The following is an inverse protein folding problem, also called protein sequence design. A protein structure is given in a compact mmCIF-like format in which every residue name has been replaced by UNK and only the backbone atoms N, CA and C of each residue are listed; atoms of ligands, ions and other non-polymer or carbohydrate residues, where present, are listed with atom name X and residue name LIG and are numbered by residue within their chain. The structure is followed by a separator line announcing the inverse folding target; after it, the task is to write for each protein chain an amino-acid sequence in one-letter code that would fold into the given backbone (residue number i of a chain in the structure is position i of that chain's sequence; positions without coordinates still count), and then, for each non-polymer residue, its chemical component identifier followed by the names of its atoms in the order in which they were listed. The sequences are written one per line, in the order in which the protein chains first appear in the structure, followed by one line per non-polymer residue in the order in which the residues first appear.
data_IF_711962036958
#
_entry.id   IF_711962036958
#
_cell.length_a   1.000
_cell.length_b   1.000
_cell.length_c   1.000
_cell.angle_alpha   90.00
_cell.angle_beta   90.00
_cell.angle_gamma   90.00
#
_symmetry.space_group_name_H-M   'P 1'
#
loop_
_entity.id
_entity.type
_entity.pdbx_description
1 polymer ?
#
# COMPACT_ATOMS: atom_id res chain seq x y z
N UNK A 1 -15.09 -3.37 21.26
CA UNK A 1 -15.39 -4.85 21.49
C UNK A 1 -14.46 -5.65 20.89
N UNK A 2 -14.02 -7.10 21.37
CA UNK A 2 -12.77 -7.64 20.85
C UNK A 2 -13.10 -8.17 19.66
N UNK A 3 -13.86 -8.34 18.97
CA UNK A 3 -14.43 -8.56 17.60
C UNK A 3 -13.75 -7.78 16.60
N UNK A 4 -14.03 -6.32 17.00
CA UNK A 4 -13.84 -5.91 15.93
C UNK A 4 -12.08 -4.97 15.79
N UNK A 5 -11.64 -5.36 16.60
CA UNK A 5 -10.11 -5.61 16.67
C UNK A 5 -9.50 -6.84 15.73
N UNK A 6 -9.97 -8.01 15.81
CA UNK A 6 -9.44 -9.10 15.18
C UNK A 6 -9.77 -9.30 13.64
N UNK A 7 -11.19 -8.07 13.45
CA UNK A 7 -11.38 -8.40 12.02
C UNK A 7 -10.45 -7.33 10.83
N UNK A 8 -9.73 -6.59 11.30
CA UNK A 8 -8.70 -5.30 10.72
C UNK A 8 -7.24 -6.23 10.38
N UNK A 9 -7.13 -5.75 9.09
CA UNK A 9 -5.65 -5.95 8.53
C UNK A 9 -4.55 -5.60 9.06
N UNK A 10 -4.78 -4.23 9.70
CA UNK A 10 -3.75 -3.46 10.74
C UNK A 10 -4.29 -3.11 11.67
N UNK A 11 -3.53 -2.79 12.67
CA UNK A 11 -4.04 -1.76 14.35
C UNK A 11 -4.17 -0.67 14.14
N UNK A 12 -3.57 -0.07 12.65
CA UNK A 12 -3.90 1.56 12.35
C UNK A 12 -5.50 1.45 11.70
N UNK A 13 -5.80 0.33 10.60
CA UNK A 13 -7.15 0.21 10.59
C UNK A 13 -8.19 -0.13 11.54
N UNK A 14 -7.60 -0.29 12.99
CA UNK A 14 -8.62 -0.91 13.70
C UNK A 14 -8.79 0.28 14.83
N UNK A 15 -8.13 1.43 14.51
CA UNK A 15 -8.58 2.69 15.12
C UNK A 15 -8.87 3.47 14.88
N UNK A 16 -9.12 3.36 13.64
CA UNK A 16 -10.09 4.38 12.05
C UNK A 16 -11.94 4.40 12.64
N UNK A 17 -11.76 5.62 12.91
CA UNK A 17 -13.56 5.89 13.44
C UNK A 17 -13.53 5.19 14.42
N UNK A 18 -12.96 5.12 15.43
CA UNK A 18 -13.35 4.19 16.76
C UNK A 18 -13.17 4.95 18.16
N UNK A 19 -11.95 6.21 17.77
CA UNK A 19 -12.37 7.12 19.27
C UNK A 19 -12.21 8.45 18.50
N UNK A 20 -13.05 8.78 19.62
CA UNK A 20 -13.35 10.56 19.26
C UNK A 20 -11.60 11.25 19.27
N UNK A 21 -11.64 11.87 18.33
CA UNK A 21 -10.75 13.35 18.33
C UNK A 21 -9.47 12.64 17.46
N UNK A 22 -9.01 11.26 17.23
CA UNK A 22 -8.26 10.59 16.76
C UNK A 22 -8.89 10.22 14.80
N UNK A 23 -7.47 10.89 13.89
CA UNK A 23 -7.41 10.86 12.68
C UNK A 23 -6.19 9.84 12.17
N UNK A 24 -7.36 8.91 11.33
CA UNK A 24 -6.46 8.14 11.06
C UNK A 24 -6.71 8.13 9.08
N UNK A 25 -5.70 8.43 8.39
CA UNK A 25 -5.60 8.39 7.42
C UNK A 25 -4.36 7.43 6.50
N UNK A 26 -4.74 6.86 5.65
CA UNK A 26 -3.92 5.75 4.65
C UNK A 26 -3.33 6.87 3.81
N UNK A 27 -1.52 6.39 4.19
CA UNK A 27 -1.03 7.07 2.71
C UNK A 27 -1.42 6.35 1.98
N UNK A 28 -1.65 5.32 1.20
CA UNK A 28 -1.98 4.25 0.23
C UNK A 28 -3.11 3.07 0.46
N UNK A 29 -3.18 2.59 -1.06
CA UNK A 29 -4.16 1.44 -1.13
C UNK A 29 -3.24 0.42 -1.15
N UNK A 30 -1.65 -0.08 -1.32
CA UNK A 30 -0.74 -1.06 -1.48
C UNK A 30 -1.12 -1.83 -0.20
N UNK A 31 -0.80 -2.99 -0.22
CA UNK A 31 -0.77 -4.07 1.25
C UNK A 31 0.19 -3.81 2.00
N UNK A 32 -0.32 -3.42 3.39
CA UNK A 32 0.86 -3.30 4.75
C UNK A 32 1.55 -1.51 4.41
N UNK A 33 0.55 -0.70 3.68
CA UNK A 33 0.83 0.60 3.64
C UNK A 33 0.88 1.21 5.01
N UNK A 34 1.57 2.00 5.55
CA UNK A 34 1.14 2.32 6.90
C UNK A 34 -0.20 3.60 6.96
N UNK A 35 -0.85 4.11 8.21
CA UNK A 35 -1.65 5.37 8.37
C UNK A 35 -0.98 6.26 9.21
N UNK A 36 -1.18 7.56 8.52
CA UNK A 36 -0.71 8.78 9.68
C UNK A 36 -1.78 8.95 10.24
N UNK A 37 -1.56 8.75 11.82
CA UNK A 37 -2.54 9.41 12.90
C UNK A 37 -2.29 10.28 13.69
N UNK A 38 -3.23 10.96 13.83
CA UNK A 38 -3.59 12.35 14.56
C UNK A 38 -3.98 12.37 15.58
N UNK A 39 -3.67 13.07 16.98
CA UNK A 39 -4.34 12.99 17.72
C UNK A 39 -4.89 14.58 18.01
N UNK A 40 -5.91 14.81 18.40
CA UNK A 40 -6.04 16.55 18.61
C UNK A 40 -5.73 17.38 17.41
N UNK A 41 -5.26 16.49 16.19
CA UNK A 41 -5.18 17.63 15.08
C UNK A 41 -3.66 17.95 15.35
N UNK A 42 -3.13 18.77 14.60
CA UNK A 42 -1.47 19.96 14.40
C UNK A 42 -1.37 20.08 15.48
N UNK A 43 -0.60 19.89 16.41
CA UNK A 43 0.07 21.15 17.50
C UNK A 43 1.77 21.18 17.27
N UNK A 44 2.22 20.95 15.90
CA UNK A 44 3.55 21.90 15.47
C UNK A 44 3.09 21.97 14.55
N UNK A 45 3.96 22.84 13.78
CA UNK A 45 4.41 23.32 12.47
C UNK A 45 5.66 22.71 11.87
N UNK A 46 6.80 22.32 12.76
CA UNK A 46 7.82 22.11 12.39
C UNK A 46 8.45 20.61 13.02
N UNK A 47 7.55 20.11 13.77
CA UNK A 47 7.98 18.60 14.57
C UNK A 47 7.24 17.39 13.97
N UNK A 48 7.47 16.05 14.15
CA UNK A 48 6.67 15.06 13.96
C UNK A 48 5.50 14.83 14.51
N UNK A 49 4.54 14.73 14.02
CA UNK A 49 3.20 14.65 14.41
C UNK A 49 2.22 13.47 14.93
N UNK A 50 3.57 12.92 15.12
CA UNK A 50 2.89 11.02 15.22
C UNK A 50 2.57 11.42 16.60
N UNK A 51 1.69 10.10 17.28
CA UNK A 51 2.09 9.71 18.75
C UNK A 51 2.70 8.59 19.27
N UNK A 52 3.33 8.70 20.14
CA UNK A 52 4.08 7.65 20.73
C UNK A 52 3.70 6.47 20.99
N UNK A 53 4.11 5.63 20.55
CA UNK A 53 3.01 4.30 20.88
C UNK A 53 4.39 3.39 21.82
N UNK A 54 3.55 2.50 22.63
CA UNK A 54 3.97 2.13 23.65
C UNK A 54 3.04 0.69 23.51
N UNK A 55 4.32 -0.28 23.72
CA UNK A 55 3.86 -1.70 23.57
C UNK A 55 3.97 -2.31 25.18
N UNK A 56 2.61 -3.06 25.93
CA UNK A 56 3.20 -3.46 26.97
C UNK A 56 3.97 -2.47 28.37
N UNK A 57 3.82 -1.07 27.86
CA UNK A 57 4.80 -0.45 29.23
C UNK A 57 6.07 -0.11 28.39
N UNK A 58 6.62 -0.86 27.41
CA UNK A 58 7.92 -0.01 26.31
C UNK A 58 7.75 0.38 25.62
N UNK A 59 7.68 2.34 25.23
CA UNK A 59 8.13 2.64 24.22
C UNK A 59 8.81 2.64 22.52
N UNK A 60 7.91 2.36 21.83
CA UNK A 60 8.57 1.49 20.39
C UNK A 60 9.17 2.83 19.72
N UNK A 61 10.22 2.77 19.13
CA UNK A 61 11.04 3.55 18.02
C UNK A 61 10.96 3.24 17.07
N UNK A 62 10.84 4.00 15.70
CA UNK A 62 11.06 3.97 14.64
C UNK A 62 9.32 3.80 14.34
N UNK A 63 8.20 4.94 14.69
CA UNK A 63 7.22 4.60 14.64
C UNK A 63 6.83 6.06 13.29
N UNK A 64 7.28 6.63 13.42
CA UNK A 64 7.41 7.41 12.54
C UNK A 64 7.10 7.48 10.83
N UNK A 65 5.52 7.85 10.22
CA UNK A 65 5.37 7.84 9.52
C UNK A 65 5.85 8.84 8.15
N UNK A 66 6.41 9.00 7.18
CA UNK A 66 7.00 9.83 6.21
C UNK A 66 5.92 10.75 5.95
N UNK A 67 5.98 12.25 5.34
CA UNK A 67 4.92 13.07 5.42
C UNK A 67 4.93 12.47 3.69
N UNK A 68 3.47 13.19 3.01
CA UNK A 68 3.32 12.59 1.90
C UNK A 68 4.24 13.46 0.78
N UNK A 69 4.81 14.43 1.32
CA UNK A 69 5.92 14.81 0.34
C UNK A 69 7.05 14.18 0.31
N UNK A 70 7.67 13.00 1.42
CA UNK A 70 8.64 11.94 1.09
C UNK A 70 8.12 10.96 1.06
N UNK A 71 6.80 10.75 0.64
CA UNK A 71 6.42 9.50 0.08
C UNK A 71 6.49 9.22 -1.41
N UNK A 72 6.93 10.27 -2.77
CA UNK A 72 7.28 10.43 -3.41
C UNK A 72 8.99 9.71 -3.53
N UNK A 73 9.92 9.65 -2.52
CA UNK A 73 11.20 8.76 -2.44
C UNK A 73 10.99 7.46 -1.55
N UNK A 74 10.47 6.28 -2.37
CA UNK A 74 10.19 4.92 -2.11
C UNK A 74 11.61 4.48 -1.25
N UNK A 75 13.04 5.04 -1.22
CA UNK A 75 13.82 4.79 -0.33
C UNK A 75 13.21 5.32 0.84
N UNK A 76 12.91 6.10 1.24
CA UNK A 76 12.62 7.21 2.59
C UNK A 76 11.16 6.17 3.25
N UNK A 77 10.71 4.89 2.91
CA UNK A 77 9.55 4.59 3.62
C UNK A 77 9.94 3.20 4.53
N UNK A 78 10.50 4.25 5.62
CA UNK A 78 10.17 3.83 6.98
C UNK A 78 9.36 3.33 7.48
N UNK A 79 9.39 1.85 7.56
CA UNK A 79 8.40 0.62 7.75
C UNK A 79 7.98 0.92 9.78
N UNK A 80 7.15 1.32 9.86
CA UNK A 80 6.26 1.30 11.18
C UNK A 80 6.33 0.47 11.48
N UNK A 81 7.36 -0.04 13.08
CA UNK A 81 7.74 -0.83 14.00
C UNK A 81 5.97 -1.16 14.26
N UNK A 82 5.09 -0.83 14.51
CA UNK A 82 3.93 -1.50 14.91
C UNK A 82 3.01 -2.11 13.80
N UNK A 83 3.51 -1.82 12.28
CA UNK A 83 2.65 -2.72 11.22
C UNK A 83 3.21 -4.04 11.56
N UNK A 84 4.51 -4.30 12.08
CA UNK A 84 4.60 -6.03 12.45
C UNK A 84 3.61 -6.35 13.21
N UNK A 85 3.06 -5.76 14.41
CA UNK A 85 2.55 -6.37 15.72
C UNK A 85 1.27 -6.96 14.85
N UNK A 86 0.89 -7.94 14.97
CA UNK A 86 -0.54 -8.86 14.94
C UNK A 86 -1.34 -8.74 15.83
N UNK A 87 -2.52 -7.76 15.18
CA UNK A 87 -3.44 -7.34 15.71
C UNK A 87 -4.69 -8.57 16.78
N UNK A 88 -4.69 -9.66 16.31
CA UNK A 88 -4.91 -11.15 16.97
C UNK A 88 -4.93 -11.13 18.54
N UNK A 89 -3.04 -10.01 18.60
CA UNK A 89 -2.75 -10.82 20.36
C UNK A 89 -2.69 -9.33 21.03
N UNK A 90 -3.58 -8.37 20.61
CA UNK A 90 -3.75 -7.42 21.49
C UNK A 90 -5.41 -7.84 22.17
N UNK A 91 -4.79 -7.29 23.53
CA UNK A 91 -6.41 -7.31 24.32
C UNK A 91 -7.22 -5.85 24.39
N UNK A 92 -6.06 -4.85 24.81
CA UNK A 92 -6.81 -3.18 24.68
C UNK A 92 -5.55 -2.60 23.74
N UNK A 93 -6.31 -1.49 23.64
CA UNK A 93 -5.76 -0.05 22.84
C UNK A 93 -6.13 1.14 23.64
N UNK A 94 -5.33 1.65 24.70
CA UNK A 94 -5.63 3.12 25.24
C UNK A 94 -5.04 4.28 24.55
N UNK A 95 -5.90 5.18 23.93
CA UNK A 95 -5.20 6.37 24.06
C UNK A 95 -5.00 7.54 25.20
N UNK A 96 -3.80 8.00 25.13
CA UNK A 96 -3.56 8.73 26.90
C UNK A 96 -3.86 10.49 25.41
N UNK A 97 -4.70 11.53 25.92
CA UNK A 97 -4.57 12.92 25.03
C UNK A 97 -3.96 13.80 26.33
N UNK A 98 -3.93 13.51 27.42
CA UNK A 98 -3.86 14.33 28.34
C UNK A 98 -2.54 14.64 28.84
N UNK A 99 -2.24 16.38 29.16
CA UNK A 99 -0.91 16.55 29.80
C UNK A 99 -0.47 15.36 30.56
N UNK A 100 -1.06 15.46 31.76
CA UNK A 100 -1.04 14.81 32.83
C UNK A 100 -0.88 13.23 32.43
N UNK A 101 -1.47 12.35 31.56
CA UNK A 101 -1.33 11.38 31.12
C UNK A 101 -0.03 10.68 30.43
N UNK A 102 0.43 11.85 29.77
CA UNK A 102 1.30 11.88 28.35
C UNK A 102 2.79 12.03 29.62
N UNK A 103 2.84 12.81 30.47
CA UNK A 103 4.04 13.13 31.64
C UNK A 103 4.75 11.77 32.00
N UNK A 104 3.86 11.11 32.06
CA UNK A 104 4.65 9.81 32.21
C UNK A 104 5.76 9.24 31.70
N UNK A 105 5.63 9.31 30.31
CA UNK A 105 6.09 9.63 28.67
C UNK A 105 7.38 10.55 28.34
N UNK A 106 7.21 11.85 29.30
CA UNK A 106 8.40 12.78 29.15
C UNK A 106 7.89 13.04 27.49
N UNK A 107 9.04 14.18 27.04
CA UNK A 107 8.76 15.18 25.78
C UNK A 107 8.23 14.57 24.34
N UNK A 108 8.39 13.09 24.44
CA UNK A 108 7.84 12.05 23.30
C UNK A 108 6.52 12.23 23.19
N UNK A 109 5.72 12.28 24.53
CA UNK A 109 4.54 12.37 24.37
C UNK A 109 3.65 13.29 24.04
N UNK A 110 4.61 14.26 23.53
CA UNK A 110 3.80 16.11 23.12
C UNK A 110 2.68 15.50 22.58
N UNK A 111 2.51 14.77 21.32
CA UNK A 111 1.16 14.56 20.18
C UNK A 111 0.33 13.07 20.82
N UNK A 112 0.86 13.22 22.39
CA UNK A 112 -0.28 11.64 22.72
C UNK A 112 0.27 10.60 22.76
N UNK A 113 -0.27 9.77 23.58
CA UNK A 113 0.57 7.96 23.37
C UNK A 113 -0.78 7.15 23.00
N UNK A 114 -0.21 6.11 22.15
CA UNK A 114 -1.24 5.17 22.20
C UNK A 114 -0.70 4.03 22.91
N UNK A 115 -1.12 3.40 23.46
CA UNK A 115 -0.53 2.32 24.76
C UNK A 115 -1.34 0.59 24.20
N UNK A 116 -0.60 0.18 23.73
CA UNK A 116 -1.38 -1.33 23.30
C UNK A 116 -0.77 -2.35 24.48
N UNK A 117 -1.75 -2.95 24.70
CA UNK A 117 -1.60 -4.13 25.89
C UNK A 117 -2.19 -5.34 24.98
N UNK A 118 -1.15 -6.18 24.84
CA UNK A 118 -0.79 -7.50 24.22
C UNK A 118 -1.45 -8.55 25.53
N UNK A 119 -2.55 -9.60 24.79
CA UNK A 119 -2.67 -10.75 25.60
C UNK A 119 -1.76 -11.20 26.67
N UNK A 120 -2.61 -12.14 27.82
CA UNK A 120 -1.37 -12.96 28.57
C UNK A 120 -1.79 -14.09 29.19
N UNK A 121 -0.94 -14.70 29.61
CA UNK A 121 -1.80 -15.72 30.06
C UNK A 121 -2.71 -15.74 31.75
N UNK A 122 -3.57 -16.37 31.45
CA UNK A 122 -5.00 -16.58 32.51
C UNK A 122 -4.54 -17.57 33.32
N UNK A 123 -4.89 -17.68 34.85
CA UNK A 123 -5.28 -18.91 35.64
C UNK A 123 -6.03 -19.98 34.78
N UNK A 124 -5.84 -20.97 34.84
CA UNK A 124 -6.73 -21.64 34.16
C UNK A 124 -6.01 -22.87 33.63
N UNK A 125 -7.38 -23.98 32.99
CA UNK A 125 -7.03 -24.91 31.66
C UNK A 125 -6.27 -23.91 30.53
N UNK A 126 -5.51 -25.09 30.42
CA UNK A 126 -5.12 -24.72 28.66
C UNK A 126 -6.08 -24.33 27.76
N UNK A 127 -6.41 -23.31 26.94
CA UNK A 127 -7.02 -22.61 25.83
C UNK A 127 -6.76 -22.62 24.62
N UNK A 128 -6.60 -23.37 23.51
CA UNK A 128 -6.27 -23.44 22.31
C UNK A 128 -7.11 -22.67 21.66
N UNK A 129 -6.68 -21.67 20.69
CA UNK A 129 -7.79 -20.89 19.64
C UNK A 129 -7.07 -21.21 18.32
N UNK A 130 -7.88 -21.45 17.12
CA UNK A 130 -7.39 -21.34 16.04
C UNK A 130 -8.29 -20.39 15.33
N UNK A 131 -7.94 -19.39 14.55
CA UNK A 131 -8.95 -18.17 13.42
C UNK A 131 -7.89 -18.44 12.10
N UNK A 132 -8.99 -18.49 11.39
CA UNK A 132 -8.64 -18.26 9.85
C UNK A 132 -9.40 -17.44 8.86
N UNK A 133 -9.25 -16.20 8.54
CA UNK A 133 -9.73 -15.24 7.60
C UNK A 133 -9.28 -15.49 6.18
N UNK A 134 -10.27 -15.40 5.32
CA UNK A 134 -10.10 -15.22 4.13
C UNK A 134 -10.77 -13.49 3.46
N UNK A 135 -10.20 -12.88 2.74
CA UNK A 135 -10.10 -11.93 2.19
C UNK A 135 -10.29 -11.57 0.17
N UNK A 136 -11.29 -11.75 0.12
CA UNK A 136 -11.23 -11.67 -1.74
C UNK A 136 -11.56 -9.76 -1.74
N UNK A 137 -10.61 -9.66 -2.46
CA UNK A 137 -11.17 -8.17 -2.94
C UNK A 137 -11.36 -7.88 -4.97
N UNK A 138 -12.40 -7.80 -5.44
CA UNK A 138 -12.45 -7.54 -6.96
C UNK A 138 -11.62 -6.64 -7.72
N UNK A 139 -10.96 -6.22 -8.74
CA UNK A 139 -10.01 -5.53 -8.90
C UNK A 139 -10.93 -4.41 -9.31
N UNK A 140 -9.89 -3.54 -9.53
CA UNK A 140 -10.28 -2.15 -10.16
C UNK A 140 -11.23 -1.62 -11.15
N UNK A 141 -12.33 -1.28 -11.71
CA UNK A 141 -12.57 -1.14 -12.65
C UNK A 141 -12.46 0.16 -12.82
N UNK A 142 -11.35 0.64 -14.50
CA UNK A 142 -11.11 2.25 -15.12
C UNK A 142 -12.54 2.57 -15.45
N UNK A 143 -13.78 1.49 -15.65
CA UNK A 143 -14.82 2.23 -16.12
C UNK A 143 -15.49 3.74 -15.20
N UNK A 144 -15.08 3.61 -14.69
CA UNK A 144 -15.59 5.46 -13.62
C UNK A 144 -15.04 6.67 -14.07
N UNK A 145 -13.66 5.98 -15.06
CA UNK A 145 -12.96 7.17 -15.34
C UNK A 145 -13.31 7.83 -16.23
N UNK A 146 -14.18 7.87 -17.34
CA UNK A 146 -14.65 7.89 -18.50
C UNK A 146 -13.52 8.28 -19.41
N UNK A 147 -12.56 7.26 -19.27
CA UNK A 147 -11.37 7.30 -20.17
C UNK A 147 -11.71 7.02 -22.01
N UNK A 148 -11.23 7.70 -22.48
CA UNK A 148 -11.94 7.73 -24.12
C UNK A 148 -11.32 6.60 -24.72
N UNK A 149 -11.87 5.73 -25.44
CA UNK A 149 -11.85 4.52 -26.19
C UNK A 149 -10.92 5.13 -27.15
N UNK A 150 -10.43 4.15 -27.88
CA UNK A 150 -9.52 4.31 -29.10
C UNK A 150 -10.00 4.98 -30.11
N UNK A 151 -11.33 5.31 -30.64
CA UNK A 151 -11.99 5.18 -31.77
C UNK A 151 -11.88 7.04 -31.50
N UNK A 152 -12.83 7.55 -30.05
CA UNK A 152 -13.10 9.07 -29.45
C UNK A 152 -11.05 9.34 -29.68
N UNK A 153 -10.26 8.59 -29.11
CA UNK A 153 -9.17 9.56 -28.88
C UNK A 153 -8.41 9.90 -29.87
N UNK A 154 -8.45 8.36 -31.21
CA UNK A 154 -8.17 8.65 -32.73
C UNK A 154 -8.60 9.98 -33.24
N UNK A 155 -10.30 10.25 -32.57
CA UNK A 155 -10.80 11.40 -33.19
C UNK A 155 -10.67 12.38 -32.91
N UNK A 156 -10.18 12.92 -31.40
CA UNK A 156 -9.94 13.91 -31.40
C UNK A 156 -8.38 14.59 -31.82
N UNK A 157 -7.44 13.23 -31.73
CA UNK A 157 -5.74 13.17 -32.75
C UNK A 157 -6.33 14.04 -33.78
N UNK A 158 -7.03 13.68 -34.62
CA UNK A 158 -7.30 14.66 -35.72
C UNK A 158 -8.37 15.59 -35.87
N UNK A 159 -8.84 16.32 -34.88
CA UNK A 159 -9.33 17.16 -34.79
C UNK A 159 -8.27 18.23 -34.12
N UNK A 160 -7.42 17.89 -33.55
CA UNK A 160 -6.52 18.79 -32.69
C UNK A 160 -5.32 18.96 -34.02
N UNK A 161 -5.25 17.81 -35.30
CA UNK A 161 -4.28 18.18 -36.39
C UNK A 161 -4.60 18.89 -37.29
N UNK A 162 -6.22 18.68 -37.56
CA UNK A 162 -7.13 19.68 -38.41
C UNK A 162 -6.80 21.11 -37.91
N UNK A 163 -6.61 21.23 -36.96
CA UNK A 163 -7.00 22.94 -35.91
C UNK A 163 -5.75 23.40 -35.60
N UNK A 164 -4.69 22.79 -36.22
CA UNK A 164 -2.73 22.95 -35.89
C UNK A 164 -2.90 23.43 -34.43
N UNK A 165 -3.46 22.39 -33.53
CA UNK A 165 -3.03 22.36 -32.64
C UNK A 165 -2.13 21.00 -32.03
N UNK A 166 -1.16 20.99 -32.64
CA UNK A 166 0.12 19.87 -32.38
C UNK A 166 0.31 19.75 -31.00
N UNK A 167 0.16 18.43 -30.49
CA UNK A 167 0.40 18.30 -29.04
C UNK A 167 1.83 18.30 -29.55
N UNK A 168 2.57 18.75 -28.06
CA UNK A 168 4.12 19.53 -27.72
C UNK A 168 5.07 18.29 -28.44
N UNK A 169 4.69 17.02 -28.79
CA UNK A 169 5.87 16.39 -29.19
C UNK A 169 5.52 15.30 -29.96
N UNK A 170 4.74 16.05 -31.20
CA UNK A 170 4.72 14.92 -32.17
C UNK A 170 4.17 13.62 -32.07
N UNK A 171 3.52 13.22 -30.51
CA UNK A 171 2.95 11.81 -30.37
C UNK A 171 1.83 12.05 -30.20
N UNK A 172 1.37 11.41 -31.16
CA UNK A 172 0.15 10.27 -31.22
C UNK A 172 0.03 9.33 -32.72
N UNK A 173 -0.49 8.65 -32.69
CA UNK A 173 -0.75 7.58 -33.33
C UNK A 173 -1.03 7.63 -34.86
N UNK A 174 -2.22 8.87 -34.78
CA UNK A 174 -3.05 9.62 -36.35
C UNK A 174 -1.26 10.56 -36.19
N UNK A 175 -0.75 11.04 -35.57
CA UNK A 175 0.37 11.93 -36.14
C UNK A 175 1.09 11.32 -36.55
N UNK A 176 2.08 10.69 -36.01
CA UNK A 176 2.65 9.45 -37.07
C UNK A 176 2.19 8.53 -37.75
N UNK A 177 1.33 8.16 -37.98
CA UNK A 177 0.84 7.90 -39.26
C UNK A 177 0.69 8.36 -40.42
N UNK A 178 0.23 9.78 -40.14
CA UNK A 178 0.52 11.10 -41.21
C UNK A 178 1.83 11.70 -41.54
N UNK A 179 2.29 11.41 -40.71
CA UNK A 179 4.25 11.40 -40.58
C UNK A 179 4.68 10.95 -41.65
N UNK A 180 4.30 9.10 -41.00
CA UNK A 180 4.79 8.35 -42.18
C UNK A 180 4.42 7.66 -43.48
N UNK A 181 4.03 8.70 -43.65
CA UNK A 181 2.85 8.36 -44.92
C UNK A 181 3.19 10.07 -45.87
N UNK A 182 3.82 11.07 -45.09
CA UNK A 182 3.88 12.01 -45.72
C UNK A 182 2.49 12.41 -46.03
N UNK A 183 1.78 12.61 -45.82
CA UNK A 183 0.10 13.43 -45.87
C UNK A 183 -0.17 13.92 -44.68
N UNK A 184 0.71 14.47 -43.61
CA UNK A 184 0.36 15.43 -42.31
C UNK A 184 -0.25 16.82 -43.25
N UNK A 185 0.28 17.44 -44.67
CA UNK A 185 -0.14 18.56 -44.98
C UNK A 185 -1.74 18.54 -45.76
N UNK A 186 -2.08 17.73 -46.11
CA UNK A 186 -3.28 17.01 -47.41
C UNK A 186 -4.06 16.80 -46.43
N UNK A 187 -3.70 16.37 -45.03
CA UNK A 187 -5.36 15.98 -44.06
C UNK A 187 -4.73 17.42 -43.57
N UNK A 188 -4.54 18.15 -43.18
CA UNK A 188 -4.70 19.62 -42.53
C UNK A 188 -5.29 20.34 -43.15
N UNK A 189 -5.17 20.34 -44.63
CA UNK A 189 -5.59 21.42 -46.00
C UNK A 189 -7.07 20.24 -46.00
N UNK A 190 -7.51 19.16 -46.37
CA UNK A 190 -8.43 18.70 -47.53
C UNK A 190 -9.12 17.76 -46.63
N UNK A 191 -8.48 17.49 -45.15
CA UNK A 191 -9.23 16.47 -44.08
C UNK A 191 -9.14 14.98 -44.89
N UNK A 192 -10.23 13.82 -44.34
CA UNK A 192 -10.05 12.69 -44.73
C UNK A 192 -10.14 12.34 -46.16
N UNK A 193 -10.91 13.03 -46.71
CA UNK A 193 -10.78 12.75 -48.26
C UNK A 193 -9.37 12.97 -49.00
N UNK A 194 -8.86 13.74 -48.22
CA UNK A 194 -7.18 13.76 -48.79
C UNK A 194 -6.54 13.21 -48.55
N UNK A 195 -6.60 12.26 -48.33
CA UNK A 195 -5.98 10.95 -48.06
C UNK A 195 -5.74 9.79 -48.44
N UNK A 196 -4.49 8.58 -48.99
CA UNK A 196 -4.32 7.52 -49.74
C UNK A 196 -5.34 6.61 -48.79
N UNK A 197 -5.77 5.59 -49.30
CA UNK A 197 -6.59 4.43 -48.95
C UNK A 197 -5.67 4.05 -47.66
N UNK A 198 -4.19 3.57 -48.25
CA UNK A 198 -3.49 3.02 -47.44
C UNK A 198 -3.48 3.73 -45.59
N UNK A 199 -3.36 5.17 -46.06
CA UNK A 199 -3.33 6.23 -44.33
C UNK A 199 -4.65 5.95 -43.58
N UNK A 200 -5.77 6.04 -44.43
CA UNK A 200 -7.43 5.63 -44.20
C UNK A 200 -7.39 4.35 -43.34
N UNK A 201 -6.98 3.22 -44.01
CA UNK A 201 -6.69 2.07 -43.70
C UNK A 201 -5.78 1.64 -42.33
N UNK A 202 -4.92 2.73 -42.45
CA UNK A 202 -3.44 2.64 -41.10
C UNK A 202 -4.71 3.11 -39.64
N UNK A 203 -5.08 4.43 -40.22
CA UNK A 203 -5.84 5.16 -38.97
C UNK A 203 -7.15 4.30 -38.61
N UNK A 204 -7.74 3.53 -39.46
CA UNK A 204 -9.02 2.78 -39.25
C UNK A 204 -8.35 1.39 -38.53
N UNK A 205 -7.34 0.99 -38.63
CA UNK A 205 -6.78 0.02 -37.52
C UNK A 205 -6.44 0.51 -36.59
N UNK A 206 -6.30 1.69 -35.96
CA UNK A 206 -5.94 2.31 -34.42
C UNK A 206 -7.17 2.45 -33.95
N UNK A 207 -8.10 3.13 -34.79
CA UNK A 207 -9.92 3.03 -33.98
C UNK A 207 -10.61 1.49 -33.58
N UNK A 208 -10.09 0.88 -34.40
CA UNK A 208 -10.37 -0.84 -34.21
C UNK A 208 -10.19 -1.40 -32.85
N UNK A 209 -8.57 -1.25 -32.59
CA UNK A 209 -7.82 -1.81 -31.54
C UNK A 209 -8.40 -1.08 -30.03
N UNK A 210 -8.75 -1.85 -29.26
CA UNK A 210 -9.01 -0.77 -27.91
C UNK A 210 -8.76 -1.73 -26.48
N UNK A 211 -7.61 -1.32 -26.51
CA UNK A 211 -6.89 -1.93 -24.83
C UNK A 211 -7.28 -1.77 -23.65
N UNK A 212 -7.59 -2.35 -22.87
CA UNK A 212 -8.23 -2.35 -21.52
C UNK A 212 -6.94 -2.42 -20.52
N UNK A 213 -6.53 -1.38 -20.34
CA UNK A 213 -5.19 -1.32 -19.35
C UNK A 213 -5.23 -1.89 -17.85
N UNK A 214 -7.00 -1.27 -17.48
CA UNK A 214 -6.84 -1.73 -16.17
C UNK A 214 -6.97 -3.62 -16.13
N UNK A 215 -7.69 -3.94 -16.97
CA UNK A 215 -7.56 -5.96 -17.22
C UNK A 215 -6.77 -6.36 -17.44
N UNK A 216 -5.33 -5.57 -18.03
CA UNK A 216 -4.16 -5.97 -18.17
C UNK A 216 -3.10 -5.72 -16.41
N UNK A 217 -3.47 -4.63 -16.16
CA UNK A 217 -2.36 -3.94 -14.82
C UNK A 217 -3.26 -4.34 -13.69
N UNK A 218 -4.26 -4.99 -13.31
CA UNK A 218 -5.15 -4.94 -12.18
C UNK A 218 -5.82 -6.36 -12.65
N UNK A 219 -5.56 -7.02 -10.94
CA UNK A 219 -6.33 -7.86 -10.92
C UNK A 219 -6.95 -8.33 -9.60
N UNK A 220 -7.56 -9.41 -9.57
CA UNK A 220 -8.46 -9.55 -8.29
C UNK A 220 -7.63 -10.54 -7.06
N UNK A 221 -7.83 -9.56 -5.69
CA UNK A 221 -6.62 -9.84 -4.74
C UNK A 221 -7.12 -10.61 -4.07
N UNK A 222 -6.43 -11.51 -2.96
CA UNK A 222 -7.09 -12.34 -2.15
C UNK A 222 -5.90 -12.53 -0.93
N UNK A 223 -6.48 -12.42 0.05
CA UNK A 223 -5.90 -12.20 1.35
C UNK A 223 -5.96 -13.10 1.96
N UNK A 224 -4.86 -13.87 2.73
CA UNK A 224 -5.16 -14.99 3.75
C UNK A 224 -4.82 -14.64 5.16
N UNK A 225 -5.31 -15.45 6.46
CA UNK A 225 -4.90 -14.85 7.64
C UNK A 225 -5.14 -16.12 8.79
N UNK A 226 -4.01 -16.64 9.56
CA UNK A 226 -4.11 -17.69 10.23
C UNK A 226 -3.29 -17.41 11.23
N UNK A 227 -4.03 -17.48 12.66
CA UNK A 227 -3.57 -17.01 14.25
C UNK A 227 -3.93 -18.38 14.93
N UNK A 228 -2.61 -18.98 15.41
CA UNK A 228 -3.08 -19.93 16.57
C UNK A 228 -2.67 -19.38 17.97
N UNK A 229 -3.28 -19.67 18.83
CA UNK A 229 -2.59 -19.24 20.03
C UNK A 229 -3.19 -20.29 21.24
N UNK A 230 -2.43 -20.53 22.48
CA UNK A 230 -2.50 -21.25 23.54
C UNK A 230 -2.24 -20.53 24.43
N UNK A 231 -3.56 -20.39 25.52
CA UNK A 231 -3.01 -19.62 27.09
C UNK A 231 -3.48 -20.76 28.19
N UNK A 232 -3.43 -20.18 29.40
CA UNK A 232 -3.50 -21.52 30.48
C UNK A 232 -2.55 -20.89 31.44
N UNK A 233 -2.33 -21.48 32.61
CA UNK A 233 -1.58 -21.45 33.80
C UNK A 233 -2.02 -22.08 35.01
N UNK A 234 -1.13 -22.06 36.31
CA UNK A 234 -1.79 -22.07 37.60
C UNK A 234 -1.45 -20.60 38.00
N UNK A 235 -1.76 -20.66 39.41
CA UNK A 235 -1.67 -19.68 40.38
C UNK A 235 -0.16 -18.75 40.46
N UNK A 236 0.52 -20.09 40.50
CA UNK A 236 2.14 -19.84 40.16
C UNK A 236 2.67 -19.86 38.83
N UNK A 237 2.48 -19.93 37.88
CA UNK A 237 2.53 -19.86 36.14
C UNK A 237 1.26 -19.72 35.66
N UNK A 238 1.74 -18.56 34.64
CA UNK A 238 0.79 -18.44 33.47
C UNK A 238 1.84 -18.25 32.34
N UNK A 239 1.07 -18.40 31.01
CA UNK A 239 1.67 -18.69 29.82
C UNK A 239 0.38 -17.69 28.79
N UNK A 240 1.34 -17.12 27.79
CA UNK A 240 0.46 -17.14 26.17
C UNK A 240 1.80 -16.93 25.18
N UNK A 241 1.28 -17.74 24.38
CA UNK A 241 2.20 -18.24 23.47
C UNK A 241 1.12 -18.00 21.81
N UNK A 242 1.43 -17.12 21.01
CA UNK A 242 0.83 -17.19 19.62
C UNK A 242 1.92 -17.03 18.19
N UNK A 243 1.29 -17.27 17.12
CA UNK A 243 2.16 -17.55 16.35
C UNK A 243 0.50 -17.23 15.40
N UNK A 244 1.16 -15.95 13.97
CA UNK A 244 0.70 -15.39 13.22
C UNK A 244 1.14 -15.79 11.96
N UNK A 245 -0.06 -15.68 10.90
CA UNK A 245 0.64 -15.55 9.47
C UNK A 245 -0.29 -14.97 8.62
N UNK A 246 0.22 -13.69 7.76
CA UNK A 246 -1.15 -13.56 6.72
C UNK A 246 -0.15 -13.11 6.16
N UNK A 247 -0.96 -12.92 4.88
CA UNK A 247 0.15 -12.89 3.06
C UNK A 247 -1.72 -12.36 2.28
N UNK A 248 -1.05 -11.07 1.59
CA UNK A 248 -2.02 -10.22 1.33
C UNK A 248 -1.44 -9.97 -0.26
N UNK A 249 -2.14 -10.12 -0.97
CA UNK A 249 -1.93 -9.82 -3.02
C UNK A 249 -2.67 -8.64 -2.76
N UNK A 250 -2.25 -7.80 -3.48
CA UNK A 250 -2.72 -6.54 -3.95
C UNK A 250 -3.58 -6.77 -5.52
N UNK A 251 -4.16 -5.73 -5.51
CA UNK A 251 -5.04 -5.29 -6.91
C UNK A 251 -3.98 -5.11 -8.20
N UNK A 252 -2.46 -4.50 -8.08
CA UNK A 252 -1.54 -4.30 -9.05
C UNK A 252 -0.92 -5.82 -8.39
N UNK A 253 -0.66 -6.59 -10.28
CA UNK A 253 0.20 -7.58 -10.03
C UNK A 253 2.44 -6.93 -9.34
N UNK A 254 2.34 -8.28 -8.87
CA UNK A 254 3.47 -7.74 -7.96
C UNK A 254 3.69 -6.93 -7.21
N UNK A 255 2.78 -6.33 -6.54
CA UNK A 255 2.21 -5.86 -5.19
C UNK A 255 1.82 -6.46 -4.29
N UNK A 256 2.47 -6.78 -2.61
CA UNK A 256 1.80 -7.37 -1.69
C UNK A 256 2.97 -7.96 -0.37
N UNK A 257 1.93 -8.37 0.67
CA UNK A 257 2.81 -8.75 1.99
C UNK A 257 2.15 -9.69 2.39
N UNK A 258 3.50 -10.24 3.01
CA UNK A 258 3.84 -11.25 3.82
C UNK A 258 4.23 -11.01 5.51
N UNK A 259 3.68 -11.27 6.60
CA UNK A 259 3.67 -11.34 8.17
C UNK A 259 3.72 -12.39 8.49
N UNK A 260 4.98 -12.67 9.12
CA UNK A 260 4.67 -13.54 10.45
C UNK A 260 4.95 -13.07 11.89
N UNK A 261 4.79 -13.58 13.01
CA UNK A 261 4.76 -13.22 14.22
C UNK A 261 4.52 -14.61 15.29
N UNK A 262 5.47 -13.97 15.85
CA UNK A 262 5.76 -15.08 16.95
C UNK A 262 5.16 -14.20 18.10
N UNK A 263 4.83 -14.54 19.44
CA UNK A 263 4.51 -13.96 20.88
C UNK A 263 4.98 -15.11 21.70
N UNK A 264 5.39 -14.95 23.15
CA UNK A 264 5.76 -15.65 23.97
C UNK A 264 5.73 -15.12 25.23
N UNK A 265 4.77 -15.16 26.18
CA UNK A 265 5.21 -14.60 27.45
C UNK A 265 4.67 -15.49 28.36
N UNK A 266 5.24 -15.67 29.72
CA UNK A 266 5.43 -16.39 30.61
C UNK A 266 5.79 -15.32 32.57
N UNK A 267 4.74 -15.75 32.83
CA UNK A 267 4.87 -15.27 34.18
C UNK A 267 4.74 -15.93 35.29
N UNK A 268 5.97 -15.67 36.31
CA UNK A 268 5.93 -16.75 37.08
C UNK A 268 6.15 -16.09 38.55
N UNK A 269 5.14 -16.50 40.01
CA UNK A 269 5.02 -15.96 41.10
C UNK A 269 6.00 -16.69 41.63
N UNK A 270 7.29 -16.11 42.32
CA UNK A 270 7.96 -16.36 42.96
C UNK A 270 7.51 -17.11 44.61
N UNK A 271 7.44 -15.48 44.98
CA UNK A 271 6.33 -16.22 46.42
C UNK A 271 5.48 -14.65 46.12
N UNK A 272 4.62 -14.44 47.89
CA UNK A 272 4.06 -13.86 47.90
C UNK A 272 4.40 -12.14 47.14
N UNK A 273 6.24 -12.07 47.27
CA UNK A 273 6.28 -10.52 47.03
C UNK A 273 6.95 -10.20 46.17
N UNK A 274 7.24 -11.50 45.43
CA UNK A 274 8.19 -11.55 43.81
C UNK A 274 7.24 -12.02 42.88
N UNK A 275 6.95 -11.72 41.72
CA UNK A 275 6.64 -11.62 40.05
C UNK A 275 7.49 -11.60 39.17
N UNK A 276 7.92 -12.82 38.41
CA UNK A 276 9.19 -12.10 37.18
C UNK A 276 8.04 -12.87 36.00
N UNK A 277 8.46 -11.76 35.40
CA UNK A 277 7.68 -12.02 33.82
C UNK A 277 8.81 -11.72 32.48
N UNK A 278 8.41 -12.56 31.53
CA UNK A 278 9.26 -13.01 30.16
C UNK A 278 8.81 -12.71 29.63
N UNK A 279 8.58 -12.33 28.49
CA UNK A 279 7.74 -11.63 26.91
C UNK A 279 8.59 -11.45 25.72
N UNK A 280 8.47 -12.04 25.09
CA UNK A 280 8.98 -12.18 24.14
C UNK A 280 8.39 -12.02 22.55
N UNK A 281 8.43 -10.82 21.41
CA UNK A 281 7.80 -10.49 20.40
C UNK A 281 8.74 -10.90 18.88
N UNK A 282 8.12 -11.75 18.20
CA UNK A 282 9.24 -11.73 16.91
C UNK A 282 8.23 -11.60 15.98
N UNK A 283 8.71 -10.47 15.33
CA UNK A 283 7.77 -10.05 13.89
C UNK A 283 9.08 -10.41 12.61
N UNK A 284 8.53 -10.92 11.30
CA UNK A 284 9.02 -10.66 10.02
C UNK A 284 8.22 -10.39 9.03
N UNK A 285 8.25 -9.18 8.23
CA UNK A 285 7.31 -8.88 7.50
C UNK A 285 8.13 -8.61 5.46
N UNK A 286 7.81 -8.65 4.73
CA UNK A 286 8.03 -8.28 3.59
C UNK A 286 6.91 -7.93 2.68
N UNK A 287 7.35 -6.51 2.30
CA UNK A 287 6.23 -5.61 1.52
C UNK A 287 7.15 -5.74 0.25
N UNK A 288 6.08 -5.86 -0.82
CA UNK A 288 6.76 -5.85 -2.17
C UNK A 288 6.24 -4.72 -3.25
N UNK A 289 6.47 -3.63 -3.49
CA UNK A 289 6.15 -2.44 -4.17
C UNK A 289 6.49 -2.33 -5.25
N UNK A 290 6.36 -1.35 -6.26
CA UNK A 290 6.98 -1.04 -7.74
C UNK A 290 7.25 0.11 -7.18
N UNK A 291 9.11 0.07 -7.56
CA UNK A 291 9.47 1.29 -7.16
C UNK A 291 9.81 2.43 -8.45
N UNK A 292 8.91 3.28 -7.89
CA UNK A 292 8.25 4.55 -9.12
C UNK A 292 7.52 5.55 -8.02
N UNK A 293 7.84 7.02 -8.59
CA UNK A 293 6.54 7.73 -8.42
C UNK A 293 5.59 7.79 -8.03
N UNK A 294 4.56 8.47 -7.71
CA UNK A 294 3.04 8.43 -7.80
C UNK A 294 2.85 8.86 -9.47
N UNK A 295 3.26 9.58 -10.31
CA UNK A 295 2.78 10.28 -11.45
C UNK A 295 4.13 9.52 -12.38
N UNK A 296 4.98 8.68 -12.14
CA UNK A 296 6.03 7.78 -13.12
C UNK A 296 4.92 6.66 -13.69
N UNK A 297 5.49 6.92 -15.19
CA UNK A 297 5.04 5.74 -16.03
C UNK A 297 5.25 4.59 -16.01
N UNK A 298 6.05 4.01 -15.22
CA UNK A 298 6.39 3.18 -14.31
C UNK A 298 5.49 2.42 -13.28
N UNK A 299 4.72 3.89 -13.12
CA UNK A 299 3.28 3.49 -12.01
C UNK A 299 2.07 2.80 -12.71
N UNK A 300 1.61 1.40 -12.19
CA UNK A 300 0.61 1.29 -13.08
C UNK A 300 -0.67 1.59 -12.87
N UNK A 301 -0.71 2.00 -11.84
CA UNK A 301 -2.33 3.28 -12.07
C UNK A 301 -1.92 4.35 -12.46
N UNK A 302 -1.20 4.93 -12.22
CA UNK A 302 -0.32 5.94 -13.67
C UNK A 302 -1.08 5.61 -14.64
N UNK A 303 -0.15 4.64 -15.13
CA UNK A 303 0.09 4.50 -16.77
C UNK A 303 -1.44 3.94 -17.17
N UNK A 304 -1.84 3.32 -16.35
CA UNK A 304 -3.38 2.69 -16.79
C UNK A 304 -4.87 3.67 -16.98
N UNK A 305 -4.15 5.13 -16.87
CA UNK A 305 -4.90 6.17 -17.01
C UNK A 305 -4.18 6.89 -18.28
N UNK A 306 -3.03 6.67 -18.48
CA UNK A 306 -2.30 7.48 -19.68
C UNK A 306 -2.21 6.99 -20.74
N UNK A 307 -2.20 5.38 -20.65
CA UNK A 307 -1.57 4.66 -21.95
C UNK A 307 -2.33 4.49 -22.75
N UNK A 308 -2.18 4.70 -24.39
CA UNK A 308 -2.87 5.04 -25.10
C UNK A 308 -3.94 3.79 -25.43
N UNK A 309 -5.15 3.80 -25.70
CA UNK A 309 -6.52 2.62 -25.56
C UNK A 309 -5.79 1.92 -26.40
N UNK A 310 -5.25 2.44 -28.05
CA UNK A 310 -5.21 1.76 -29.32
C UNK A 310 -4.03 1.24 -29.24
N UNK A 311 -2.66 1.46 -28.26
CA UNK A 311 -1.65 0.60 -28.07
C UNK A 311 -1.92 -0.74 -27.58
N UNK A 312 -1.43 -1.73 -28.24
CA UNK A 312 -1.40 -3.51 -27.99
C UNK A 312 -0.17 -3.90 -27.19
N UNK A 313 -0.60 -4.35 -25.97
CA UNK A 313 0.99 -4.90 -25.14
C UNK A 313 2.01 -5.65 -25.96
N UNK A 314 1.15 -6.33 -26.91
CA UNK A 314 2.17 -7.39 -27.65
C UNK A 314 1.81 -7.03 -29.15
N UNK A 315 3.03 -7.83 -29.95
CA UNK A 315 3.06 -7.70 -31.31
C UNK A 315 2.41 -9.19 -31.76
N UNK A 316 2.31 -9.17 -33.15
CA UNK A 316 1.69 -10.72 -33.99
C UNK A 316 2.16 -12.06 -33.88
N UNK A 317 3.57 -11.46 -33.21
CA UNK A 317 4.61 -12.78 -32.89
C UNK A 317 4.61 -12.92 -31.15
N UNK A 318 3.78 -12.42 -30.24
CA UNK A 318 3.72 -12.35 -28.96
C UNK A 318 4.59 -11.60 -28.15
N UNK A 319 5.89 -11.21 -28.87
CA UNK A 319 6.99 -10.11 -28.26
C UNK A 319 6.11 -8.80 -27.75
N UNK A 320 6.84 -8.28 -26.98
CA UNK A 320 6.65 -6.76 -26.31
C UNK A 320 6.56 -5.96 -27.47
N UNK A 321 5.25 -5.00 -27.65
CA UNK A 321 5.38 -3.75 -28.10
C UNK A 321 5.84 -2.71 -27.30
N UNK A 322 6.71 -1.81 -28.32
CA UNK A 322 6.97 -0.23 -27.03
C UNK A 322 6.39 0.76 -27.93
N UNK A 323 5.79 1.53 -26.95
CA UNK A 323 5.17 2.22 -26.76
C UNK A 323 6.44 3.72 -27.08
N UNK A 324 6.11 4.50 -28.23
CA UNK A 324 7.15 5.76 -28.41
C UNK A 324 6.12 6.97 -27.82
N UNK A 325 5.13 6.75 -28.26
CA UNK A 325 4.45 7.94 -27.66
C UNK A 325 3.90 8.14 -26.56
N UNK A 326 4.60 7.58 -25.48
CA UNK A 326 3.84 7.45 -23.83
C UNK A 326 5.01 8.77 -22.98
N UNK A 327 6.15 8.68 -23.59
CA UNK A 327 7.40 9.34 -22.95
C UNK A 327 7.14 10.99 -23.33
N UNK A 328 6.67 11.89 -22.05
CA UNK A 328 6.84 13.26 -22.54
C UNK A 328 8.23 13.50 -22.54
N UNK A 329 9.10 12.90 -23.27
CA UNK A 329 10.44 13.58 -22.94
C UNK A 329 11.45 12.90 -24.73
N UNK A 330 12.42 14.39 -24.76
CA UNK A 330 13.23 14.53 -25.40
C UNK A 330 13.99 13.41 -25.95
N UNK A 331 14.25 12.05 -25.53
CA UNK A 331 14.95 10.81 -26.38
C UNK A 331 13.53 10.07 -27.38
N UNK A 332 12.95 10.70 -28.51
CA UNK A 332 12.37 9.77 -29.41
C UNK A 332 12.57 8.34 -29.56
N UNK A 333 13.83 8.18 -29.02
CA UNK A 333 14.48 6.32 -29.44
C UNK A 333 13.84 5.44 -28.52
N UNK A 334 13.74 6.02 -27.60
CA UNK A 334 13.76 5.10 -26.14
C UNK A 334 11.58 4.81 -26.56
N UNK A 335 11.71 3.16 -26.83
CA UNK A 335 10.58 2.65 -26.57
C UNK A 335 10.11 2.37 -24.91
N UNK A 336 8.89 2.31 -24.60
CA UNK A 336 8.35 2.28 -23.58
C UNK A 336 7.02 0.91 -23.33
N UNK A 337 8.01 -0.12 -22.64
CA UNK A 337 6.70 -1.35 -21.93
C UNK A 337 6.84 -1.11 -20.47
N UNK A 338 5.59 -1.16 -19.91
CA UNK A 338 5.09 -1.10 -18.88
C UNK A 338 5.94 -2.42 -17.57
N UNK A 339 6.18 -3.28 -18.38
CA UNK A 339 5.90 -5.05 -17.74
C UNK A 339 7.52 -5.08 -17.62
N UNK A 340 8.65 -4.43 -18.54
CA UNK A 340 9.75 -4.61 -18.73
C UNK A 340 10.31 -3.45 -18.00
N UNK A 341 9.47 -2.32 -17.84
CA UNK A 341 10.43 -0.74 -17.07
C UNK A 341 9.85 -1.06 -15.34
N UNK A 342 9.05 -2.06 -15.29
CA UNK A 342 8.58 -2.39 -13.74
C UNK A 342 9.67 -2.43 -12.93
N UNK A 343 10.05 -2.01 -11.96
CA UNK A 343 11.19 -2.81 -11.03
C UNK A 343 9.90 -2.64 -9.89
N UNK A 344 10.14 -3.99 -9.50
CA UNK A 344 9.92 -4.78 -8.28
C UNK A 344 10.70 -4.01 -7.03
N UNK A 345 10.25 -3.76 -5.65
CA UNK A 345 11.02 -3.64 -4.55
C UNK A 345 10.39 -4.20 -3.67
N UNK A 346 11.38 -5.05 -2.80
CA UNK A 346 11.13 -5.61 -1.37
C UNK A 346 11.88 -5.27 -0.29
N UNK A 347 10.90 -4.92 0.56
CA UNK A 347 11.24 -4.68 1.78
C UNK A 347 11.49 -5.61 2.93
N UNK A 348 12.53 -6.17 3.80
CA UNK A 348 12.12 -6.65 4.71
C UNK A 348 12.23 -6.22 6.14
N UNK A 349 11.28 -6.21 7.09
CA UNK A 349 11.90 -5.82 7.89
C UNK A 349 11.99 -7.25 9.04
N UNK A 350 12.70 -7.50 10.16
CA UNK A 350 12.34 -8.48 11.05
C UNK A 350 12.79 -7.70 12.02
N UNK A 351 11.53 -7.43 13.27
CA UNK A 351 11.53 -7.02 14.60
C UNK A 351 11.63 -8.25 15.55
N UNK A 352 12.77 -8.06 16.97
CA UNK A 352 12.88 -9.05 17.74
C UNK A 352 12.85 -8.49 18.89
N UNK A 353 12.00 -8.58 19.64
CA UNK A 353 11.77 -7.70 21.48
C UNK A 353 11.63 -8.31 22.08
N UNK A 354 12.64 -8.88 23.20
CA UNK A 354 12.67 -9.34 23.98
C UNK A 354 12.59 -8.34 25.80
N UNK A 355 12.02 -8.78 26.66
CA UNK A 355 12.14 -8.18 28.28
C UNK A 355 11.99 -8.94 29.06
N UNK A 356 12.68 -8.75 30.22
CA UNK A 356 12.24 -9.19 31.88
C UNK A 356 11.28 -8.05 32.74
N UNK A 357 10.77 -9.02 33.04
CA UNK A 357 9.80 -7.68 34.60
C UNK A 357 9.93 -8.50 35.64
N UNK A 358 10.08 -7.74 36.61
CA UNK A 358 10.28 -7.48 38.02
C UNK A 358 9.36 -6.85 38.81
N UNK A 359 8.28 -7.28 39.36
CA UNK A 359 7.76 -6.91 40.44
C UNK A 359 7.30 -7.16 41.58
N UNK A 360 7.41 -6.26 42.41
CA UNK A 360 7.05 -6.01 43.57
C UNK A 360 5.61 -5.15 43.68
N UNK A 361 5.27 -6.19 44.52
CA UNK A 361 4.00 -5.78 45.48
C UNK A 361 4.30 -4.38 46.17
N UNK A 362 3.77 -3.15 45.94
CA UNK A 362 3.45 -1.91 46.40
C UNK A 362 2.80 -2.20 47.85
#
# INVERSE_FOLDING_TARGET
SDETIGAVKSIDQALAGQIAGLSVSPTSGAPGAPAKIRIRGTASLNGTQDPLWVLDGIPLEGTDVPEPDELNDITNMKQSSIAGLNPADIENITILKDAAATAIYGARAANGVIVITTKKGKVGKPVINFSSRFTYTPTLSLDRLNLLNSAEKVGLEMDMIRNNYSPDNHKGGVYNILSNYNELSAFQNGGWDALSSDTQAAINRLKSVNTNWGDILFRDAFSQEYNLSLSGGTERVTYYTSFGYYKEDGNVDGVGMDRFNLVGKTSYKVNSILKVGASMFANRRKNTNYLTDAYGMSNPVFYSRKANPYFELYDKNGNYNYDYDIQNNTDKDLGFNIFEERQNTSNESVVTVSYTHLTLPT
#
